data_IF_616358755031
#
_entry.id   IF_616358755031
#
_cell.length_a   1.000
_cell.length_b   1.000
_cell.length_c   1.000
_cell.angle_alpha   90.00
_cell.angle_beta   90.00
_cell.angle_gamma   90.00
#
_symmetry.space_group_name_H-M   'P 1'
#
loop_
_entity.id
_entity.type
_entity.pdbx_description
1 polymer ?
#
# COMPACT_ATOMS: atom_id res chain seq x y z
N UNK A 1 -1.05 38.23 18.95
CA UNK A 1 -1.67 36.81 18.29
C UNK A 1 -2.34 35.74 19.35
N UNK A 2 -3.72 36.36 19.45
CA UNK A 2 -3.64 35.73 20.77
C UNK A 2 -4.71 33.72 20.17
N UNK A 3 -4.20 33.14 21.64
CA UNK A 3 -4.24 31.81 21.13
C UNK A 3 -6.16 31.77 21.45
N UNK A 4 -6.98 31.62 20.59
CA UNK A 4 -7.97 30.97 20.66
C UNK A 4 -8.02 29.43 21.15
N UNK A 5 -8.52 29.36 22.73
CA UNK A 5 -8.80 27.54 23.07
C UNK A 5 -9.79 27.33 22.38
N UNK A 6 -9.35 26.00 21.82
CA UNK A 6 -10.77 25.56 21.38
C UNK A 6 -12.27 25.11 22.19
N UNK A 7 -12.93 25.85 22.52
CA UNK A 7 -14.22 25.75 23.28
C UNK A 7 -15.00 24.39 22.40
N UNK A 8 -14.66 23.00 23.78
CA UNK A 8 -14.77 21.71 24.04
C UNK A 8 -16.26 21.88 24.54
N UNK A 9 -17.38 21.90 23.46
CA UNK A 9 -18.76 22.39 23.70
C UNK A 9 -18.98 20.69 23.91
N UNK A 10 -19.30 20.77 25.83
CA UNK A 10 -20.28 19.34 26.08
C UNK A 10 -20.91 18.74 25.13
N UNK A 11 -20.87 18.04 24.10
CA UNK A 11 -22.08 16.87 23.58
C UNK A 11 -22.25 16.00 24.83
N UNK A 12 -23.01 16.27 25.39
CA UNK A 12 -23.94 15.04 25.56
C UNK A 12 -24.21 14.14 24.74
N UNK A 13 -23.34 12.85 25.14
CA UNK A 13 -23.50 12.05 23.81
C UNK A 13 -24.87 11.34 23.79
N UNK A 14 -26.26 11.65 23.28
CA UNK A 14 -27.28 11.10 23.36
C UNK A 14 -27.00 10.21 22.58
N UNK A 15 -27.12 8.70 24.21
CA UNK A 15 -27.56 7.49 23.64
C UNK A 15 -28.74 7.32 22.37
N UNK A 16 -28.27 6.54 21.24
CA UNK A 16 -29.53 6.38 20.63
C UNK A 16 -30.51 5.83 21.27
N UNK A 17 -31.58 6.73 20.91
CA UNK A 17 -32.90 6.43 21.66
C UNK A 17 -33.69 5.40 20.71
N UNK A 18 -34.13 4.66 20.96
CA UNK A 18 -34.97 3.24 20.44
C UNK A 18 -36.28 3.57 20.08
N UNK A 19 -36.81 4.13 19.01
CA UNK A 19 -37.80 4.55 18.55
C UNK A 19 -39.39 4.13 19.57
N UNK A 20 -39.96 4.99 20.23
CA UNK A 20 -41.25 4.73 21.02
C UNK A 20 -40.93 4.71 22.52
N UNK A 21 -39.72 4.43 22.77
CA UNK A 21 -39.12 3.96 24.10
C UNK A 21 -39.27 5.43 25.20
N UNK A 22 -39.12 5.76 26.16
CA UNK A 22 -38.98 6.97 27.02
C UNK A 22 -37.55 6.97 27.48
N UNK A 23 -36.93 8.06 27.21
CA UNK A 23 -35.40 8.09 27.76
C UNK A 23 -35.32 7.28 29.42
N UNK A 24 -34.00 6.70 30.07
CA UNK A 24 -34.23 6.51 31.17
C UNK A 24 -34.32 8.11 32.50
N UNK A 25 -33.79 8.92 31.85
CA UNK A 25 -34.77 10.06 32.39
C UNK A 25 -35.64 10.35 32.96
N UNK A 26 -37.01 10.58 32.06
CA UNK A 26 -37.94 10.20 31.49
C UNK A 26 -38.74 9.40 32.66
N UNK A 27 -38.10 7.96 32.44
CA UNK A 27 -39.01 7.08 33.61
C UNK A 27 -38.86 7.03 34.87
N UNK A 28 -37.18 7.45 34.95
CA UNK A 28 -37.00 7.71 36.45
C UNK A 28 -37.85 8.71 37.14
N UNK A 29 -37.65 10.16 36.20
CA UNK A 29 -38.87 11.31 36.75
C UNK A 29 -40.42 10.72 36.88
N UNK A 30 -41.13 10.07 35.94
CA UNK A 30 -42.25 9.56 36.29
C UNK A 30 -42.12 8.44 37.37
N UNK A 31 -41.56 7.63 37.71
CA UNK A 31 -41.54 7.08 38.62
C UNK A 31 -41.30 7.58 40.48
N UNK A 32 -40.72 8.39 39.97
CA UNK A 32 -40.40 9.24 41.09
C UNK A 32 -41.80 10.01 41.49
N UNK A 33 -42.30 11.24 40.50
CA UNK A 33 -43.62 11.72 40.70
C UNK A 33 -44.54 10.48 41.15
N UNK A 34 -44.83 9.66 40.89
CA UNK A 34 -46.23 8.66 40.96
C UNK A 34 -45.52 8.14 42.82
N UNK A 35 -44.44 7.87 42.91
CA UNK A 35 -43.95 7.82 44.51
C UNK A 35 -44.44 9.27 45.01
N UNK A 36 -43.92 10.29 44.90
CA UNK A 36 -44.41 11.79 45.44
C UNK A 36 -45.50 11.57 46.07
N UNK A 37 -46.55 11.26 44.59
CA UNK A 37 -48.28 11.36 44.70
C UNK A 37 -48.94 10.74 45.37
N UNK A 38 -48.58 9.13 45.91
CA UNK A 38 -49.02 8.26 46.91
C UNK A 38 -48.35 8.91 47.96
N UNK A 39 -47.38 9.21 48.62
CA UNK A 39 -46.65 9.46 49.29
C UNK A 39 -47.59 10.22 50.37
N UNK A 40 -47.61 11.40 49.40
CA UNK A 40 -48.96 12.90 50.06
C UNK A 40 -50.31 12.53 50.13
N UNK A 41 -50.82 11.46 49.01
CA UNK A 41 -51.65 11.13 49.64
C UNK A 41 -52.46 10.25 50.68
N UNK A 42 -51.33 9.39 51.22
CA UNK A 42 -51.19 8.41 52.23
C UNK A 42 -51.21 9.42 53.54
N UNK A 43 -50.28 10.30 53.47
CA UNK A 43 -50.17 11.16 54.90
C UNK A 43 -51.44 12.29 54.75
N UNK A 44 -51.94 12.49 53.81
CA UNK A 44 -53.55 13.14 53.96
C UNK A 44 -54.43 12.44 54.74
N UNK A 45 -54.06 10.93 53.80
CA UNK A 45 -55.51 10.37 54.86
C UNK A 45 -55.35 10.18 55.68
N UNK A 46 -53.93 9.88 56.72
CA UNK A 46 -53.65 9.48 58.27
C UNK A 46 -54.39 11.11 58.81
N UNK A 47 -53.78 11.76 58.26
CA UNK A 47 -54.17 13.45 58.73
C UNK A 47 -55.91 13.04 59.25
N UNK A 48 -56.59 13.00 58.03
CA UNK A 48 -57.67 12.76 58.11
C UNK A 48 -58.50 12.27 59.10
N UNK A 49 -58.04 10.80 58.96
CA UNK A 49 -58.84 10.11 59.67
C UNK A 49 -58.78 10.26 61.26
N UNK A 50 -57.47 10.69 61.77
CA UNK A 50 -57.60 11.53 63.08
C UNK A 50 -58.10 12.71 63.18
N UNK A 51 -58.90 13.55 62.50
CA UNK A 51 -60.00 14.20 62.64
C UNK A 51 -61.34 13.80 62.61
N UNK A 52 -61.56 13.10 61.45
CA UNK A 52 -63.06 12.65 61.79
C UNK A 52 -63.49 11.77 62.81
N UNK A 53 -62.94 11.15 63.85
CA UNK A 53 -63.40 10.91 65.30
C UNK A 53 -63.10 8.98 64.52
N UNK A 54 -62.92 8.38 63.76
CA UNK A 54 -62.67 7.47 63.26
C UNK A 54 -62.91 6.17 64.74
N UNK A 55 -63.57 4.90 63.81
CA UNK A 55 -62.99 3.74 65.37
C UNK A 55 -61.82 3.66 65.44
N UNK A 56 -61.56 2.78 66.59
CA UNK A 56 -59.81 2.59 66.36
C UNK A 56 -59.54 1.28 65.76
N UNK A 57 -60.68 0.31 65.24
CA UNK A 57 -60.36 -0.78 64.54
C UNK A 57 -60.30 -0.15 62.72
N UNK A 58 -61.07 0.59 62.88
CA UNK A 58 -61.15 1.47 60.93
C UNK A 58 -59.32 2.28 61.39
N UNK A 59 -59.31 2.85 62.45
CA UNK A 59 -57.70 3.32 62.49
C UNK A 59 -56.69 2.37 62.52
N UNK A 60 -56.67 1.20 63.32
CA UNK A 60 -56.14 0.23 62.97
C UNK A 60 -56.08 -0.45 61.49
N UNK A 61 -57.31 -0.67 60.44
CA UNK A 61 -56.72 -1.24 59.18
C UNK A 61 -55.98 -0.19 58.49
N UNK A 62 -56.33 1.00 58.91
CA UNK A 62 -55.98 2.10 57.94
C UNK A 62 -54.16 1.88 58.21
N UNK A 63 -53.73 1.95 59.61
CA UNK A 63 -52.18 2.10 59.85
C UNK A 63 -51.47 0.81 59.01
N UNK A 64 -52.52 -0.38 59.36
CA UNK A 64 -51.84 -1.44 58.42
C UNK A 64 -51.58 -1.60 57.65
N UNK A 65 -52.49 -0.64 56.20
CA UNK A 65 -52.64 -0.76 55.12
C UNK A 65 -51.45 0.58 54.40
N UNK A 66 -51.21 1.30 55.31
CA UNK A 66 -50.52 2.37 55.37
C UNK A 66 -48.83 1.70 55.66
N UNK A 67 -48.43 0.90 56.77
CA UNK A 67 -47.48 0.07 57.00
C UNK A 67 -47.22 -0.61 55.67
N UNK A 68 -47.94 -1.65 54.52
CA UNK A 68 -47.77 -2.47 54.12
C UNK A 68 -47.79 -1.29 52.51
N UNK A 69 -48.16 -0.57 52.56
CA UNK A 69 -47.70 -0.04 51.23
C UNK A 69 -46.48 0.73 51.87
N UNK A 70 -46.28 1.66 52.43
CA UNK A 70 -44.40 1.78 52.74
C UNK A 70 -43.44 0.74 52.52
N UNK A 71 -44.04 -0.43 52.68
CA UNK A 71 -42.91 -1.26 52.98
C UNK A 71 -42.85 -1.95 51.25
N UNK A 72 -43.93 -2.43 50.53
CA UNK A 72 -43.94 -1.86 49.66
C UNK A 72 -42.99 -1.31 48.18
N UNK A 73 -43.31 -0.15 48.88
CA UNK A 73 -42.56 0.96 48.10
C UNK A 73 -41.05 1.03 48.54
N UNK A 74 -40.69 0.51 49.79
CA UNK A 74 -39.47 0.63 49.94
C UNK A 74 -38.60 -0.34 49.25
N UNK A 75 -39.39 -1.71 48.92
CA UNK A 75 -38.79 -2.15 48.28
C UNK A 75 -38.91 -2.52 46.63
N UNK A 76 -39.87 -1.52 46.43
CA UNK A 76 -39.37 -1.20 44.48
C UNK A 76 -38.73 0.14 44.73
N UNK A 77 -38.47 0.88 45.39
CA UNK A 77 -37.15 1.81 45.32
C UNK A 77 -35.61 1.00 45.17
N UNK A 78 -35.52 0.07 46.52
CA UNK A 78 -34.55 -0.80 46.58
C UNK A 78 -34.01 -1.34 45.32
N UNK A 79 -34.86 -2.24 44.84
CA UNK A 79 -34.93 -2.63 43.57
C UNK A 79 -34.93 -1.75 42.22
N UNK A 80 -35.06 -0.67 42.05
CA UNK A 80 -34.64 0.16 41.33
C UNK A 80 -33.37 0.86 41.69
N UNK A 81 -33.28 1.17 42.49
CA UNK A 81 -31.77 1.47 43.00
C UNK A 81 -30.24 0.07 42.80
N UNK A 82 -30.58 -1.00 42.70
CA UNK A 82 -29.91 -2.22 42.51
C UNK A 82 -29.61 -2.27 41.01
N UNK A 83 -31.00 -2.00 40.30
CA UNK A 83 -30.86 -1.56 38.66
C UNK A 83 -30.25 -0.83 38.17
N UNK A 84 -30.21 0.51 38.86
CA UNK A 84 -29.58 1.47 38.23
C UNK A 84 -28.07 1.45 38.61
N UNK A 85 -27.31 0.70 39.83
CA UNK A 85 -26.03 0.16 40.29
C UNK A 85 -25.47 -0.94 38.77
N UNK A 86 -26.50 -1.77 38.89
CA UNK A 86 -26.01 -2.82 37.53
C UNK A 86 -25.43 -1.86 36.33
N UNK A 87 -26.94 -1.27 35.81
CA UNK A 87 -26.66 -0.34 34.66
C UNK A 87 -25.05 0.29 34.37
N UNK A 88 -24.95 1.11 35.29
CA UNK A 88 -23.81 2.02 35.62
C UNK A 88 -22.76 1.26 35.84
N UNK A 89 -22.39 -0.12 36.40
CA UNK A 89 -21.33 -1.10 36.18
C UNK A 89 -21.28 -1.84 34.81
N UNK A 90 -22.24 -2.04 34.54
CA UNK A 90 -21.47 -1.87 32.85
C UNK A 90 -21.54 -1.26 31.68
N UNK A 91 -21.92 0.30 32.34
CA UNK A 91 -21.86 1.57 31.25
C UNK A 91 -19.86 1.22 31.85
N UNK A 92 -19.51 1.23 32.35
CA UNK A 92 -18.10 1.66 32.60
C UNK A 92 -17.47 0.26 32.36
N UNK A 93 -18.03 -0.86 32.38
CA UNK A 93 -17.28 -1.54 31.88
C UNK A 93 -17.19 -2.10 30.25
N UNK A 94 -18.26 -1.13 29.74
CA UNK A 94 -18.04 -1.48 28.31
C UNK A 94 -17.40 0.08 27.86
N UNK A 95 -17.38 0.95 28.57
CA UNK A 95 -16.52 2.34 28.36
C UNK A 95 -15.15 1.82 28.05
N UNK A 96 -14.50 1.02 29.28
CA UNK A 96 -13.49 0.55 29.45
C UNK A 96 -12.86 0.02 28.15
N UNK A 97 -13.67 -1.05 27.92
CA UNK A 97 -13.25 -1.98 26.37
C UNK A 97 -13.08 -1.42 25.36
N UNK A 98 -14.00 -0.52 24.81
CA UNK A 98 -13.92 0.72 24.29
C UNK A 98 -13.17 1.36 23.89
N UNK A 99 -12.02 1.85 25.11
CA UNK A 99 -11.02 2.70 25.30
C UNK A 99 -9.62 1.44 24.92
N UNK A 100 -9.64 0.47 25.63
CA UNK A 100 -8.57 -0.28 24.97
C UNK A 100 -8.85 -0.77 23.51
N UNK A 101 -10.02 -1.13 22.82
CA UNK A 101 -9.80 -1.45 21.61
C UNK A 101 -9.69 -0.41 21.09
N UNK A 102 -9.33 0.88 21.34
CA UNK A 102 -9.40 2.33 20.51
C UNK A 102 -7.93 2.45 20.56
N UNK A 103 -6.99 2.26 21.52
CA UNK A 103 -5.41 2.15 21.46
C UNK A 103 -5.15 1.16 21.31
N UNK A 104 -5.70 -0.20 20.40
CA UNK A 104 -5.09 -1.29 20.20
C UNK A 104 -5.22 -0.71 18.60
N UNK A 105 -6.46 -0.28 17.97
CA UNK A 105 -6.39 0.14 17.08
C UNK A 105 -5.53 1.42 16.58
N UNK A 106 -5.41 2.05 17.16
CA UNK A 106 -4.41 3.81 16.89
C UNK A 106 -3.09 2.68 16.86
N UNK A 107 -2.39 1.75 17.47
CA UNK A 107 -1.03 1.81 17.88
C UNK A 107 -0.89 0.63 16.34
N UNK A 108 -1.95 -0.49 16.12
CA UNK A 108 -2.24 -1.11 14.22
C UNK A 108 -2.07 -0.14 13.44
N UNK A 109 -2.77 1.37 13.43
CA UNK A 109 -2.95 2.42 12.69
C UNK A 109 -1.14 2.96 12.39
N UNK A 110 -0.39 3.53 13.08
CA UNK A 110 0.74 3.43 13.50
C UNK A 110 1.68 2.83 12.77
N UNK A 111 1.49 1.85 12.90
CA UNK A 111 2.52 0.67 12.41
C UNK A 111 2.40 0.46 10.80
N UNK A 112 0.91 0.51 10.29
CA UNK A 112 0.26 -0.14 9.35
C UNK A 112 0.90 1.34 8.29
N UNK A 113 1.02 2.60 9.11
CA UNK A 113 1.73 3.84 8.77
C UNK A 113 2.69 4.08 8.35
N UNK A 114 3.46 3.47 9.13
CA UNK A 114 4.91 3.22 9.04
C UNK A 114 5.52 2.38 7.74
N UNK A 115 4.87 1.27 7.52
CA UNK A 115 5.07 0.09 6.52
C UNK A 115 4.80 0.54 5.28
N UNK A 116 3.88 1.20 5.30
CA UNK A 116 3.39 1.86 4.02
C UNK A 116 4.06 3.19 3.86
N UNK A 117 4.77 3.89 4.03
CA UNK A 117 6.16 5.07 4.42
C UNK A 117 7.25 4.16 3.93
N UNK A 118 7.42 2.78 4.34
CA UNK A 118 8.37 2.63 4.35
C UNK A 118 8.76 1.33 2.89
N UNK A 119 7.37 1.21 2.04
CA UNK A 119 7.23 0.45 1.00
C UNK A 119 7.27 1.42 -0.07
N UNK A 120 6.66 2.86 -0.11
CA UNK A 120 6.66 3.93 -0.81
C UNK A 120 8.17 4.22 -1.15
N UNK A 121 9.27 3.95 -0.16
CA UNK A 121 10.76 4.81 0.02
C UNK A 121 11.28 3.27 -1.22
N UNK A 122 10.73 2.27 -1.28
CA UNK A 122 11.26 1.37 -2.06
C UNK A 122 10.91 1.12 -3.44
N UNK A 123 9.47 1.83 -3.67
CA UNK A 123 8.97 1.24 -4.82
C UNK A 123 9.79 2.90 -5.58
N UNK A 124 9.86 3.61 -4.69
CA UNK A 124 10.80 5.03 -5.68
C UNK A 124 12.30 4.94 -5.81
N UNK A 125 12.88 4.05 -5.31
CA UNK A 125 14.42 2.98 -5.32
C UNK A 125 14.31 2.18 -6.79
N UNK A 126 13.37 0.96 -6.48
CA UNK A 126 12.93 0.70 -7.81
C UNK A 126 12.79 0.85 -8.79
N UNK A 127 11.86 2.03 -8.94
CA UNK A 127 11.68 2.68 -10.08
C UNK A 127 12.58 3.56 -11.17
N UNK A 128 13.57 4.34 -9.88
CA UNK A 128 14.74 4.97 -10.48
C UNK A 128 15.95 3.95 -10.88
N UNK A 129 16.15 2.18 -10.35
CA UNK A 129 16.76 1.35 -10.39
C UNK A 129 16.23 0.77 -12.36
N UNK A 130 15.08 1.04 -12.19
CA UNK A 130 14.17 0.29 -13.35
C UNK A 130 14.86 1.33 -14.72
N UNK A 131 14.39 2.56 -14.17
CA UNK A 131 14.92 3.71 -15.33
C UNK A 131 16.29 3.53 -15.85
N UNK A 132 17.02 3.51 -14.82
CA UNK A 132 18.79 3.60 -15.28
C UNK A 132 19.03 2.05 -15.75
N UNK A 133 18.37 1.31 -15.82
CA UNK A 133 18.65 0.08 -16.20
C UNK A 133 17.85 0.05 -18.16
N UNK A 134 16.37 0.83 -17.92
CA UNK A 134 15.85 0.69 -19.06
C UNK A 134 16.80 1.80 -20.57
N UNK A 135 17.34 3.29 -19.54
CA UNK A 135 18.16 3.86 -20.64
C UNK A 135 19.69 3.29 -20.65
N UNK A 136 19.92 2.74 -19.79
CA UNK A 136 21.45 1.66 -19.99
C UNK A 136 21.40 0.51 -21.33
N UNK A 137 19.82 -0.37 -21.10
CA UNK A 137 20.07 -1.16 -21.87
C UNK A 137 19.69 -0.12 -23.69
N UNK A 138 18.81 0.69 -23.33
CA UNK A 138 18.57 1.31 -24.78
C UNK A 138 20.15 2.00 -25.23
N UNK A 139 20.64 2.79 -24.44
CA UNK A 139 22.13 3.06 -25.16
C UNK A 139 22.96 2.26 -25.55
N UNK A 140 23.05 0.80 -25.01
CA UNK A 140 23.81 -0.42 -25.66
C UNK A 140 23.14 -0.63 -26.57
N UNK A 141 21.67 -0.93 -27.03
CA UNK A 141 21.70 -1.30 -27.97
C UNK A 141 21.96 -0.47 -29.12
N UNK A 142 21.86 0.72 -28.90
CA UNK A 142 22.66 2.02 -29.72
C UNK A 142 23.41 1.81 -30.43
N UNK A 143 24.36 1.56 -29.03
CA UNK A 143 25.89 1.68 -29.24
C UNK A 143 26.24 0.64 -30.86
N UNK A 144 25.71 -0.83 -30.06
CA UNK A 144 26.01 -1.69 -30.70
C UNK A 144 25.24 -1.97 -32.60
N UNK A 145 24.36 -1.50 -32.65
CA UNK A 145 23.34 -1.03 -33.58
C UNK A 145 24.64 0.23 -34.65
N UNK A 146 25.26 0.76 -33.88
CA UNK A 146 25.64 2.06 -34.85
C UNK A 146 26.91 1.14 -35.33
N UNK A 147 27.93 -0.05 -34.43
CA UNK A 147 28.75 -0.36 -34.66
C UNK A 147 28.64 -1.60 -35.54
N UNK A 148 27.20 -2.18 -35.72
CA UNK A 148 27.04 -2.85 -36.84
C UNK A 148 26.89 -2.29 -38.21
N UNK A 149 26.12 -1.56 -38.48
CA UNK A 149 26.42 -0.19 -39.43
C UNK A 149 27.66 -0.05 -39.89
N UNK A 150 28.63 0.36 -39.48
CA UNK A 150 29.72 1.22 -39.70
C UNK A 150 30.85 -0.26 -40.23
N UNK A 151 30.53 -1.04 -39.29
CA UNK A 151 31.22 -3.15 -39.85
C UNK A 151 30.58 -3.07 -41.62
N UNK A 152 29.61 -2.92 -41.55
CA UNK A 152 28.88 -3.47 -42.72
C UNK A 152 28.80 -2.75 -44.24
N UNK A 153 29.18 -1.22 -43.48
CA UNK A 153 29.49 -0.54 -44.31
C UNK A 153 30.94 -0.74 -44.70
N UNK A 154 31.54 -0.66 -44.00
CA UNK A 154 33.70 -0.82 -44.51
C UNK A 154 33.43 -2.74 -45.33
N UNK A 155 32.67 -2.87 -44.97
CA UNK A 155 32.42 -4.70 -45.69
C UNK A 155 32.17 -4.51 -46.74
N UNK A 156 31.14 -3.68 -47.36
CA UNK A 156 30.63 -3.37 -48.80
C UNK A 156 31.43 -2.57 -49.62
N UNK A 157 32.70 -1.57 -48.72
CA UNK A 157 33.19 -0.77 -49.48
C UNK A 157 34.50 -1.40 -50.10
N UNK A 158 34.86 -2.45 -48.97
CA UNK A 158 36.17 -3.74 -49.63
C UNK A 158 35.43 -4.65 -50.70
N UNK A 159 34.38 -5.05 -50.57
CA UNK A 159 33.45 -5.19 -51.57
C UNK A 159 33.95 -5.18 -52.68
N UNK A 160 33.32 -3.53 -53.05
CA UNK A 160 33.39 -2.73 -54.07
C UNK A 160 34.57 -2.39 -54.48
N UNK A 161 35.43 -2.38 -53.70
CA UNK A 161 36.50 -2.42 -54.43
C UNK A 161 37.39 -3.55 -54.83
N UNK A 162 37.06 -4.37 -54.29
CA UNK A 162 37.49 -6.02 -54.88
C UNK A 162 36.68 -6.05 -56.43
N UNK A 163 35.76 -5.68 -56.39
CA UNK A 163 34.57 -5.59 -57.56
C UNK A 163 35.68 -4.85 -58.67
N UNK A 164 36.00 -3.33 -58.61
CA UNK A 164 36.45 -2.66 -59.15
C UNK A 164 37.94 -3.19 -59.81
N UNK A 165 38.47 -3.57 -58.78
CA UNK A 165 39.50 -4.65 -58.99
C UNK A 165 39.66 -5.36 -60.08
N UNK A 166 38.81 -6.39 -59.83
CA UNK A 166 38.32 -7.21 -60.92
C UNK A 166 37.99 -6.73 -62.25
N UNK A 167 37.14 -6.23 -62.85
CA UNK A 167 36.56 -5.70 -63.52
C UNK A 167 37.77 -5.09 -64.57
N UNK A 168 38.59 -3.96 -63.57
CA UNK A 168 39.53 -3.61 -64.63
C UNK A 168 40.45 -4.53 -64.74
N UNK A 169 40.99 -5.92 -64.39
CA UNK A 169 41.67 -6.99 -64.65
C UNK A 169 41.00 -7.73 -65.83
N UNK A 170 39.91 -7.82 -65.60
CA UNK A 170 39.04 -8.58 -66.49
C UNK A 170 39.17 -7.67 -68.24
N UNK A 171 38.76 -6.18 -67.85
CA UNK A 171 39.02 -4.98 -69.33
C UNK A 171 40.62 -5.29 -69.78
N UNK A 172 41.54 -5.59 -68.93
CA UNK A 172 42.75 -5.60 -69.22
C UNK A 172 43.13 -6.79 -69.94
N UNK A 173 42.67 -7.98 -69.35
CA UNK A 173 42.61 -9.35 -70.17
C UNK A 173 42.00 -9.62 -71.48
N UNK A 174 40.81 -8.79 -71.52
CA UNK A 174 40.22 -8.64 -73.13
C UNK A 174 40.63 -7.78 -73.84
N UNK A 175 41.73 -6.88 -73.57
CA UNK A 175 42.00 -5.87 -74.69
C UNK A 175 43.16 -6.29 -74.95
N UNK A 176 43.88 -7.56 -74.47
CA UNK A 176 45.35 -8.56 -74.63
C UNK A 176 44.77 -9.66 -75.15
N UNK A 177 43.85 -9.95 -75.13
CA UNK A 177 42.59 -11.07 -76.19
C UNK A 177 42.52 -10.81 -77.34
N UNK A 178 42.00 -9.27 -77.84
CA UNK A 178 41.18 -9.10 -78.66
C UNK A 178 42.50 -8.22 -79.56
N UNK A 179 43.53 -7.82 -79.28
CA UNK A 179 45.05 -7.29 -80.25
C UNK A 179 44.66 -6.00 -80.18
N UNK A 180 44.01 -5.57 -79.13
CA UNK A 180 44.08 -4.06 -78.94
C UNK A 180 45.42 -3.71 -78.58
N UNK A 181 46.67 -3.59 -79.30
CA UNK A 181 47.63 -2.99 -78.54
C UNK A 181 48.03 -1.32 -78.72
N UNK A 182 47.77 -0.46 -78.12
CA UNK A 182 49.01 0.31 -78.67
C UNK A 182 50.39 0.44 -78.38
N UNK A 183 50.59 0.05 -79.59
CA UNK A 183 52.14 -0.28 -80.18
C UNK A 183 53.56 -0.62 -79.26
N UNK A 184 54.08 -1.32 -79.23
CA UNK A 184 54.88 -1.31 -78.01
C UNK A 184 56.08 -1.36 -79.11
N UNK A 185 56.80 0.32 -79.17
CA UNK A 185 58.13 0.77 -79.74
C UNK A 185 59.54 -0.86 -78.90
N UNK A 186 59.79 -1.90 -80.20
CA UNK A 186 60.94 -2.23 -80.58
C UNK A 186 61.72 -2.44 -79.54
N UNK A 187 62.16 -3.62 -79.19
CA UNK A 187 63.85 -3.83 -79.27
C UNK A 187 63.84 -5.61 -79.08
N UNK A 188 63.91 -6.26 -79.62
CA UNK A 188 64.77 -7.50 -80.13
C UNK A 188 65.99 -7.35 -78.87
N UNK A 189 66.05 -8.89 -77.96
CA UNK A 189 67.11 -9.66 -77.65
C UNK A 189 66.76 -11.10 -77.42
N UNK A 190 67.65 -11.41 -78.17
CA UNK A 190 67.82 -12.83 -78.13
C UNK A 190 67.65 -14.08 -76.97
N UNK A 191 67.56 -15.46 -77.40
CA UNK A 191 67.25 -16.29 -77.12
C UNK A 191 68.63 -16.47 -76.17
N UNK A 192 68.20 -17.31 -75.07
CA UNK A 192 69.25 -18.41 -74.59
C UNK A 192 68.28 -19.27 -73.57
N UNK A 193 68.33 -20.46 -73.99
CA UNK A 193 67.52 -21.17 -73.21
C UNK A 193 68.53 -22.08 -72.32
N UNK A 194 68.98 -23.24 -71.26
CA UNK A 194 69.15 -23.06 -69.76
C UNK A 194 70.19 -23.79 -69.73
N UNK A 195 70.61 -23.43 -68.43
CA UNK A 195 71.68 -24.58 -67.59
C UNK A 195 70.61 -24.82 -66.37
N UNK A 196 70.57 -26.24 -65.53
CA UNK A 196 69.53 -26.63 -64.95
C UNK A 196 70.29 -26.25 -63.23
N UNK A 197 69.54 -26.48 -62.61
CA UNK A 197 69.51 -26.22 -60.70
C UNK A 197 70.11 -26.99 -60.00
N UNK A 198 70.56 -26.78 -59.24
CA UNK A 198 70.59 -27.24 -57.96
C UNK A 198 71.59 -26.14 -56.48
N UNK A 199 70.64 -25.43 -55.28
CA UNK A 199 71.15 -26.24 -54.31
C UNK A 199 70.03 -26.60 -53.16
N UNK A 200 69.94 -27.75 -52.88
CA UNK A 200 69.30 -27.85 -51.40
C UNK A 200 68.54 -27.36 -50.63
N UNK A 201 67.59 -28.30 -49.82
CA UNK A 201 66.55 -28.56 -49.41
C UNK A 201 66.90 -27.54 -47.98
N UNK A 202 66.05 -26.24 -47.67
CA UNK A 202 65.73 -26.83 -46.03
C UNK A 202 64.45 -26.53 -45.70
N UNK A 203 63.93 -27.72 -45.35
CA UNK A 203 62.62 -28.23 -44.53
C UNK A 203 62.66 -27.58 -43.21
N UNK A 204 61.80 -26.28 -43.25
CA UNK A 204 61.76 -25.07 -42.18
C UNK A 204 60.17 -26.09 -41.78
N UNK A 205 60.12 -27.00 -40.71
CA UNK A 205 59.51 -27.56 -39.82
C UNK A 205 58.68 -26.62 -38.87
N UNK A 206 58.02 -26.25 -38.98
CA UNK A 206 57.04 -25.39 -37.82
C UNK A 206 56.08 -26.40 -37.53
N UNK A 207 56.05 -26.84 -35.63
CA UNK A 207 55.26 -27.25 -35.56
C UNK A 207 54.22 -26.87 -34.89
N UNK A 208 53.06 -27.21 -34.86
CA UNK A 208 51.43 -26.90 -34.18
C UNK A 208 52.01 -27.72 -32.83
N UNK A 209 51.54 -26.31 -31.59
CA UNK A 209 51.26 -26.69 -30.38
C UNK A 209 50.02 -25.30 -30.17
N UNK A 210 48.39 -25.86 -30.46
CA UNK A 210 47.83 -26.45 -29.51
C UNK A 210 48.66 -26.70 -27.85
N UNK A 211 47.76 -25.72 -27.24
CA UNK A 211 46.51 -26.16 -26.20
C UNK A 211 46.97 -25.49 -24.93
N UNK A 212 45.74 -25.17 -24.43
CA UNK A 212 45.41 -25.25 -22.54
C UNK A 212 46.09 -24.02 -21.66
N UNK A 213 45.31 -22.94 -21.52
CA UNK A 213 44.43 -22.59 -20.01
C UNK A 213 43.66 -22.25 -20.37
#
# INVERSE_FOLDING_TARGET
MSHEQPQIDDQVTETPQIPGLPSLKAQLKAKQEVFDSLLKQATKQMLQSCVDGSSFEDMRKFVQKTQENLVNMLVFKQQADEEAWSLVDTGVRNKMIVEDEKKLILAEYDKLREEHAALIKKCDALEKKTSKLTENFKNGVQCLRTELLEASEKDVKAANERHEKLETALKKCWKTCSGEEDEPASKKMNYHHPMIIHPTNHVINAHSSSSVA
#
